data_IF_930565116924
#
_entry.id   IF_930565116924
#
_cell.length_a   1.000
_cell.length_b   1.000
_cell.length_c   1.000
_cell.angle_alpha   90.00
_cell.angle_beta   90.00
_cell.angle_gamma   90.00
#
_symmetry.space_group_name_H-M   'P 1'
#
loop_
_entity.id
_entity.type
_entity.pdbx_description
1 polymer ?
#
# COMPACT_ATOMS: atom_id res chain seq x y z
N UNK A 1 -0.90 -22.21 -10.13
CA UNK A 1 0.20 -21.14 -10.38
C UNK A 1 -0.74 -19.69 -10.39
N UNK A 2 0.59 -18.71 -10.18
CA UNK A 2 -0.21 -17.31 -9.83
C UNK A 2 -0.01 -16.76 -11.56
N UNK A 3 -1.62 -16.23 -12.17
CA UNK A 3 -1.64 -16.32 -13.15
C UNK A 3 -0.92 -14.47 -13.57
N UNK A 4 -0.36 -14.28 -14.55
CA UNK A 4 0.35 -12.69 -15.00
C UNK A 4 -0.75 -11.54 -14.47
N UNK A 5 -1.84 -11.83 -15.14
CA UNK A 5 -3.00 -11.27 -15.06
C UNK A 5 -2.86 -10.65 -13.63
N UNK A 6 -2.70 -11.36 -12.46
CA UNK A 6 -3.17 -11.33 -11.18
C UNK A 6 -1.50 -10.84 -10.24
N UNK A 7 -0.57 -10.68 -11.36
CA UNK A 7 0.72 -10.34 -10.52
C UNK A 7 0.08 -8.41 -10.07
N UNK A 8 0.50 -7.97 -9.17
CA UNK A 8 0.53 -6.56 -9.07
C UNK A 8 1.44 -6.02 -9.29
N UNK A 9 2.75 -6.35 -8.92
CA UNK A 9 3.97 -5.41 -9.68
C UNK A 9 4.58 -5.65 -11.37
N UNK A 10 3.47 -4.84 -11.69
CA UNK A 10 3.60 -5.22 -13.38
C UNK A 10 4.64 -4.50 -14.39
N UNK A 11 5.81 -4.26 -13.78
CA UNK A 11 6.66 -3.60 -14.26
C UNK A 11 8.12 -3.63 -13.58
N UNK A 12 8.06 -4.85 -12.65
CA UNK A 12 9.21 -4.96 -11.95
C UNK A 12 10.50 -5.29 -12.35
N UNK A 13 10.72 -5.69 -14.06
CA UNK A 13 12.04 -5.76 -14.66
C UNK A 13 12.57 -4.47 -15.70
N UNK A 14 10.97 -3.45 -15.37
CA UNK A 14 11.30 -1.74 -15.99
C UNK A 14 11.60 -1.99 -17.46
N UNK A 15 10.81 -3.37 -18.01
CA UNK A 15 10.25 -3.01 -19.77
C UNK A 15 9.38 -2.58 -20.55
N UNK A 16 8.59 -1.27 -19.30
CA UNK A 16 7.83 -0.56 -19.74
C UNK A 16 8.16 0.35 -19.13
N UNK A 17 7.68 2.03 -20.10
CA UNK A 17 7.62 3.12 -19.01
C UNK A 17 7.88 3.15 -17.94
N UNK A 18 8.16 3.94 -17.41
CA UNK A 18 8.67 4.32 -15.96
C UNK A 18 7.99 5.41 -15.57
N UNK A 19 7.80 6.49 -16.25
CA UNK A 19 7.17 7.68 -16.12
C UNK A 19 5.89 7.79 -15.77
N UNK A 20 5.51 8.82 -15.34
CA UNK A 20 3.82 9.02 -14.44
C UNK A 20 3.08 8.32 -15.89
N UNK A 21 3.22 8.62 -16.78
CA UNK A 21 2.80 8.08 -18.15
C UNK A 21 2.63 6.85 -18.43
N UNK A 22 3.52 6.23 -18.13
CA UNK A 22 3.73 4.87 -18.53
C UNK A 22 2.98 4.23 -16.93
N UNK A 23 2.68 4.36 -15.64
CA UNK A 23 2.09 4.14 -14.56
C UNK A 23 0.77 4.22 -15.07
N UNK A 24 0.17 5.15 -15.19
CA UNK A 24 -1.22 5.26 -15.15
C UNK A 24 -1.80 4.27 -16.30
N UNK A 25 -1.39 3.79 -17.39
CA UNK A 25 -1.28 3.13 -18.40
C UNK A 25 -1.34 1.43 -17.60
N UNK A 26 -0.95 1.43 -16.56
CA UNK A 26 -0.88 0.15 -16.06
C UNK A 26 -1.78 0.39 -14.53
N UNK A 27 -2.87 1.07 -14.41
CA UNK A 27 -3.70 1.35 -13.56
C UNK A 27 -3.22 2.18 -12.14
N UNK A 28 -2.31 2.43 -12.52
CA UNK A 28 -1.30 2.86 -10.83
C UNK A 28 -2.29 4.38 -11.18
N UNK A 29 -2.34 5.10 -9.63
CA UNK A 29 -3.43 6.38 -9.54
C UNK A 29 -4.62 6.25 -9.92
N UNK A 30 -5.02 5.63 -10.51
CA UNK A 30 -6.67 4.79 -10.46
C UNK A 30 -7.46 5.13 -9.73
N UNK A 31 -8.62 5.60 -9.75
CA UNK A 31 -9.61 5.77 -8.89
C UNK A 31 -8.80 6.43 -7.06
N UNK A 32 -7.82 6.52 -6.94
CA UNK A 32 -7.23 6.71 -5.62
C UNK A 32 -8.10 8.00 -4.80
N UNK A 33 -8.41 9.21 -5.53
CA UNK A 33 -8.92 10.56 -5.29
C UNK A 33 -10.75 9.77 -4.52
N UNK A 34 -11.05 8.55 -5.09
CA UNK A 34 -12.29 7.74 -4.48
C UNK A 34 -12.27 7.12 -3.56
N UNK A 35 -10.68 6.57 -3.01
CA UNK A 35 -10.43 5.99 -2.01
C UNK A 35 -9.78 6.87 -0.94
N UNK A 36 -9.17 7.96 -0.92
CA UNK A 36 -9.54 8.97 0.10
C UNK A 36 -10.77 9.21 0.28
N UNK A 37 -11.60 9.52 -0.55
CA UNK A 37 -13.06 10.01 0.22
C UNK A 37 -13.59 9.22 0.75
N UNK A 38 -13.53 7.97 0.48
CA UNK A 38 -14.22 7.06 1.42
C UNK A 38 -13.74 6.88 3.21
N UNK A 39 -12.84 7.62 2.78
CA UNK A 39 -12.09 7.99 4.49
C UNK A 39 -11.08 6.95 4.76
N UNK A 40 -10.57 7.45 5.85
CA UNK A 40 -9.44 6.37 6.96
C UNK A 40 -10.03 5.21 7.27
N UNK A 41 -11.29 4.70 8.14
CA UNK A 41 -11.39 3.81 8.55
C UNK A 41 -12.08 2.39 7.68
N UNK A 42 -12.89 3.07 6.45
CA UNK A 42 -12.45 2.36 5.31
C UNK A 42 -11.73 1.68 4.36
N UNK A 43 -10.53 2.27 4.80
CA UNK A 43 -9.00 1.63 3.85
C UNK A 43 -8.67 0.77 5.48
N UNK A 44 -8.73 0.94 6.61
CA UNK A 44 -8.28 0.40 7.37
C UNK A 44 -8.89 -0.98 7.00
N UNK A 45 -10.52 -0.68 7.17
CA UNK A 45 -11.34 -2.44 6.70
C UNK A 45 -11.31 -3.08 6.35
N UNK A 46 -10.67 -2.25 4.83
CA UNK A 46 -10.39 -3.32 3.39
C UNK A 46 -9.61 -3.85 3.78
N UNK A 47 -8.21 -3.66 3.88
CA UNK A 47 -7.08 -3.90 4.81
C UNK A 47 -6.78 -5.21 5.57
N UNK A 48 -7.88 -4.94 6.52
CA UNK A 48 -7.94 -6.15 7.95
C UNK A 48 -8.74 -7.11 6.82
N UNK A 49 -9.50 -6.77 5.94
CA UNK A 49 -10.11 -7.85 5.08
C UNK A 49 -9.69 -8.49 3.58
N UNK A 50 -8.03 -8.24 3.77
CA UNK A 50 -7.71 -8.38 2.39
C UNK A 50 -6.63 -9.65 2.74
N UNK A 51 -6.69 -9.76 4.15
CA UNK A 51 -5.47 -10.94 4.94
C UNK A 51 -4.29 -10.26 4.86
N UNK A 52 -3.79 -8.86 4.56
CA UNK A 52 -2.45 -8.35 4.22
C UNK A 52 -1.50 -8.72 5.22
N UNK A 53 -0.26 -9.74 5.59
CA UNK A 53 0.43 -9.53 6.50
C UNK A 53 1.92 -8.38 6.33
N UNK A 54 1.97 -7.87 6.98
CA UNK A 54 3.72 -7.31 6.53
C UNK A 54 4.94 -8.11 5.87
N UNK A 55 5.60 -7.42 5.15
CA UNK A 55 6.31 -7.89 4.22
C UNK A 55 8.11 -7.69 4.30
N UNK A 56 8.45 -6.88 5.41
CA UNK A 56 9.68 -7.11 5.92
C UNK A 56 9.49 -8.22 7.19
N UNK A 57 9.69 -9.36 6.97
CA UNK A 57 10.02 -10.31 7.50
C UNK A 57 9.14 -10.68 9.12
N UNK A 58 8.78 -9.88 9.40
CA UNK A 58 7.99 -9.68 11.07
C UNK A 58 6.64 -10.53 10.78
N UNK A 59 5.77 -10.68 9.69
CA UNK A 59 4.20 -10.98 9.07
C UNK A 59 3.66 -10.52 9.81
N UNK A 60 3.44 -9.40 10.37
CA UNK A 60 2.35 -8.52 11.08
C UNK A 60 1.20 -8.01 10.25
N UNK A 61 0.12 -8.37 10.87
CA UNK A 61 -1.69 -7.96 10.24
C UNK A 61 -0.88 -6.42 9.82
N UNK A 62 -1.21 -6.34 8.46
CA UNK A 62 -1.13 -4.95 8.34
C UNK A 62 -2.46 -4.39 8.65
N UNK A 63 -3.32 -4.43 8.43
CA UNK A 63 -4.40 -3.79 8.29
C UNK A 63 -4.84 -3.18 10.01
N UNK A 64 -4.44 -4.50 11.10
CA UNK A 64 -4.45 -4.32 12.24
C UNK A 64 -3.48 -3.09 13.08
N UNK A 65 -2.19 -3.22 12.27
CA UNK A 65 -1.12 -2.52 12.62
C UNK A 65 -1.76 -0.75 12.49
N UNK A 66 -2.34 -0.81 11.42
CA UNK A 66 -2.70 0.61 10.61
C UNK A 66 -3.60 1.05 11.83
N UNK A 67 -4.81 0.24 12.36
CA UNK A 67 -5.57 0.63 13.18
C UNK A 67 -4.80 1.24 14.81
N UNK A 68 -3.63 0.96 15.16
CA UNK A 68 -3.32 1.45 16.32
C UNK A 68 -2.93 2.99 16.15
N UNK A 69 -2.87 3.87 15.04
CA UNK A 69 -2.87 5.17 15.09
C UNK A 69 -4.02 5.77 15.73
N UNK A 70 -3.42 6.82 16.84
CA UNK A 70 -4.47 7.57 17.55
C UNK A 70 -5.56 8.42 16.34
N UNK A 71 -7.01 8.53 16.46
CA UNK A 71 -7.75 8.59 15.37
C UNK A 71 -7.92 10.28 15.41
N UNK A 72 -7.71 10.89 16.30
CA UNK A 72 -7.89 12.38 16.62
C UNK A 72 -6.19 12.78 16.41
N UNK A 73 -5.94 13.90 15.53
CA UNK A 73 -4.95 14.36 15.67
C UNK A 73 -4.46 15.55 16.57
N UNK A 74 -3.73 14.79 17.80
CA UNK A 74 -3.42 15.75 18.84
C UNK A 74 -2.27 16.75 18.21
N UNK A 75 -1.55 17.64 19.76
CA UNK A 75 -1.14 18.90 19.41
C UNK A 75 0.57 18.06 18.14
N UNK A 76 0.54 17.37 18.52
CA UNK A 76 1.63 16.87 17.18
C UNK A 76 1.40 15.85 15.73
N UNK A 77 2.01 16.17 14.75
CA UNK A 77 1.22 15.25 13.44
C UNK A 77 1.64 13.82 13.46
N UNK A 78 0.44 13.31 12.91
CA UNK A 78 1.02 11.72 12.50
C UNK A 78 1.55 11.58 11.32
N UNK A 79 2.99 10.73 11.15
CA UNK A 79 3.74 10.41 10.07
C UNK A 79 3.39 8.91 9.75
N UNK A 80 4.19 8.95 8.36
CA UNK A 80 4.26 7.10 7.48
C UNK A 80 5.32 7.30 7.41
N UNK A 81 6.48 6.13 8.13
CA UNK A 81 7.51 5.81 7.54
C UNK A 81 7.58 4.91 6.57
N UNK A 82 7.71 5.16 5.27
CA UNK A 82 7.89 3.71 4.34
C UNK A 82 9.41 3.08 4.82
N UNK A 83 9.55 1.97 4.97
CA UNK A 83 10.70 1.36 4.84
C UNK A 83 11.35 0.87 3.46
N UNK A 84 12.59 1.03 3.28
CA UNK A 84 13.50 1.23 1.47
C UNK A 84 14.68 0.97 2.12
N UNK A 85 15.06 0.64 3.20
CA UNK A 85 16.31 -0.17 4.13
C UNK A 85 16.49 -1.75 4.19
N UNK A 86 16.30 -2.34 2.72
CA UNK A 86 16.03 -3.53 2.53
C UNK A 86 17.52 -4.42 2.67
N UNK A 87 18.30 -4.23 4.15
CA UNK A 87 19.81 -4.41 4.17
C UNK A 87 19.95 -6.52 5.12
N UNK A 88 18.54 -6.78 4.57
CA UNK A 88 18.69 -8.10 5.35
C UNK A 88 19.39 -8.84 3.48
N UNK A 89 20.26 -10.04 3.87
CA UNK A 89 20.94 -11.05 2.93
C UNK A 89 19.99 -11.82 2.51
#
# INVERSE_FOLDING_TARGET
MLADKDRIFTNIYGLHDKSLAGAKKRGHWSGTKGFIDKGRDWIIEQMKASGLRGRGGAGFPTGLKWSFMPKEAGERPHYLVVNADESEP
#
